data_IF_538490901171
#
_entry.id   IF_538490901171
#
_cell.length_a   1.000
_cell.length_b   1.000
_cell.length_c   1.000
_cell.angle_alpha   90.00
_cell.angle_beta   90.00
_cell.angle_gamma   90.00
#
_symmetry.space_group_name_H-M   'P 1'
#
loop_
_entity.id
_entity.type
_entity.pdbx_description
1 polymer ?
#
# COMPACT_ATOMS: atom_id res chain seq x y z
N UNK A 1 -33.71 -22.27 18.37
CA UNK A 1 -32.60 -21.63 17.45
C UNK A 1 -31.35 -22.24 17.38
N UNK A 2 -31.01 -22.55 16.04
CA UNK A 2 -29.61 -23.66 16.01
C UNK A 2 -28.60 -22.47 15.83
N UNK A 3 -28.15 -22.36 16.85
CA UNK A 3 -26.69 -21.46 16.51
C UNK A 3 -25.45 -22.34 15.63
N UNK A 4 -25.52 -22.13 14.78
CA UNK A 4 -24.38 -22.90 13.36
C UNK A 4 -23.33 -22.72 14.09
N UNK A 5 -22.52 -23.76 14.73
CA UNK A 5 -21.34 -23.37 15.32
C UNK A 5 -20.36 -23.51 13.92
N UNK A 6 -19.54 -22.40 13.73
CA UNK A 6 -18.52 -21.74 12.99
C UNK A 6 -17.27 -22.80 12.80
N UNK A 7 -17.13 -23.86 12.62
CA UNK A 7 -15.91 -24.60 12.38
C UNK A 7 -15.08 -23.40 11.48
N UNK A 8 -13.79 -23.83 11.98
CA UNK A 8 -12.50 -23.39 10.92
C UNK A 8 -12.21 -24.37 10.25
N UNK A 9 -12.01 -24.20 8.97
CA UNK A 9 -11.40 -25.42 7.79
C UNK A 9 -10.21 -24.91 7.88
N UNK A 10 -9.09 -26.01 7.55
CA UNK A 10 -7.80 -26.04 7.03
C UNK A 10 -7.93 -25.59 5.85
N UNK A 11 -7.07 -24.11 5.20
CA UNK A 11 -6.96 -23.74 4.05
C UNK A 11 -5.67 -24.99 3.48
N UNK A 12 -5.96 -24.65 1.98
CA UNK A 12 -4.82 -25.78 1.54
C UNK A 12 -3.42 -24.56 0.96
N UNK A 13 -2.70 -24.54 1.84
CA UNK A 13 -1.40 -23.64 1.77
C UNK A 13 -1.87 -22.28 2.75
N UNK A 14 -1.72 -21.05 1.80
CA UNK A 14 -2.05 -19.88 2.17
C UNK A 14 -3.22 -19.35 3.16
N UNK A 15 -3.62 -19.18 4.43
CA UNK A 15 -5.04 -18.99 4.65
C UNK A 15 -5.07 -17.41 4.62
N UNK A 16 -5.88 -16.83 4.12
CA UNK A 16 -6.14 -15.63 3.88
C UNK A 16 -6.36 -14.86 5.15
N UNK A 17 -6.10 -13.70 6.02
CA UNK A 17 -7.16 -12.91 6.91
C UNK A 17 -7.31 -11.79 5.88
N UNK A 18 -8.66 -11.80 5.94
CA UNK A 18 -8.91 -10.59 4.56
C UNK A 18 -9.39 -9.42 6.27
N UNK A 19 -9.31 -8.07 5.77
CA UNK A 19 -9.86 -7.22 7.00
C UNK A 19 -10.19 -6.16 5.49
N UNK A 20 -11.11 -5.10 6.02
CA UNK A 20 -11.68 -4.11 5.40
C UNK A 20 -11.24 -2.80 5.41
N UNK A 21 -11.12 -2.16 4.39
CA UNK A 21 -10.70 -0.99 4.08
C UNK A 21 -10.48 0.07 5.30
N UNK A 22 -9.27 0.34 5.65
CA UNK A 22 -8.82 1.02 6.72
C UNK A 22 -7.50 2.22 6.44
N UNK A 23 -8.26 3.38 7.25
CA UNK A 23 -7.38 4.61 7.18
C UNK A 23 -6.57 4.60 8.49
N UNK A 24 -5.02 4.68 8.31
CA UNK A 24 -3.86 4.76 9.25
C UNK A 24 -3.36 5.81 9.59
N UNK A 25 -3.80 6.55 10.64
CA UNK A 25 -3.39 7.93 11.12
C UNK A 25 -2.48 7.33 12.04
N UNK A 26 -2.35 6.12 12.99
CA UNK A 26 -1.53 6.16 14.24
C UNK A 26 -1.01 4.68 13.82
N UNK A 27 0.15 4.48 14.87
CA UNK A 27 0.36 3.06 15.35
C UNK A 27 -0.31 2.06 16.04
N UNK A 28 -1.76 2.42 16.66
CA UNK A 28 -2.45 1.50 17.19
C UNK A 28 -4.00 1.36 15.92
N UNK A 29 -3.93 2.20 14.75
CA UNK A 29 -4.63 2.01 13.99
C UNK A 29 -3.87 0.41 12.70
N UNK A 30 -2.71 0.74 12.44
CA UNK A 30 -2.07 -0.09 12.12
C UNK A 30 -2.19 -1.37 12.59
N UNK A 31 -2.36 -1.83 14.43
CA UNK A 31 -2.22 -2.61 14.97
C UNK A 31 -3.41 -3.66 14.84
N UNK A 32 -4.39 -2.56 14.36
CA UNK A 32 -5.99 -3.47 13.64
C UNK A 32 -5.51 -4.68 12.53
N UNK A 33 -4.81 -3.94 11.93
CA UNK A 33 -4.42 -5.26 10.62
C UNK A 33 -3.26 -6.02 11.14
N UNK A 34 -2.62 -6.11 12.03
CA UNK A 34 -1.99 -7.47 12.09
C UNK A 34 -2.30 -8.38 11.53
N UNK A 35 -1.52 -8.89 10.50
CA UNK A 35 -1.72 -10.85 10.10
C UNK A 35 -2.69 -10.25 9.39
N UNK A 36 -2.69 -9.37 9.04
CA UNK A 36 -3.84 -9.09 7.52
C UNK A 36 -2.88 -9.28 6.47
N UNK A 37 -3.80 -10.04 5.24
CA UNK A 37 -2.97 -10.83 4.34
C UNK A 37 -3.48 -9.99 2.99
N UNK A 38 -5.15 -9.96 3.02
CA UNK A 38 -6.06 -8.91 2.07
C UNK A 38 -6.67 -7.73 2.66
N UNK A 39 -6.89 -6.85 2.37
CA UNK A 39 -7.52 -5.63 1.88
C UNK A 39 -8.80 -5.71 1.58
N UNK A 40 -9.97 -6.01 1.83
CA UNK A 40 -10.69 -6.00 1.05
C UNK A 40 -11.46 -4.60 0.98
N UNK A 41 -10.87 -3.97 0.21
CA UNK A 41 -11.46 -2.10 -0.27
C UNK A 41 -9.86 -1.45 -0.42
N UNK A 42 -10.15 0.25 0.84
CA UNK A 42 -8.62 0.59 -0.12
C UNK A 42 -7.91 0.60 1.36
N UNK A 43 -6.75 0.97 1.33
CA UNK A 43 -5.84 1.11 2.15
C UNK A 43 -5.03 2.74 2.41
N UNK A 44 -5.64 4.07 2.91
CA UNK A 44 -5.54 4.98 3.25
C UNK A 44 -4.04 5.41 4.93
N UNK A 45 -2.71 5.93 4.21
CA UNK A 45 -2.10 6.12 5.33
C UNK A 45 -1.50 7.58 5.31
N UNK A 46 -1.89 8.03 7.20
CA UNK A 46 -1.62 9.57 7.00
C UNK A 46 -0.94 9.56 8.08
N UNK A 47 0.78 9.10 8.31
CA UNK A 47 1.46 8.84 9.55
C UNK A 47 2.06 10.41 10.01
N UNK A 48 1.60 11.09 11.10
CA UNK A 48 2.26 12.59 11.06
C UNK A 48 3.38 12.15 12.00
N UNK A 49 3.82 11.55 12.40
CA UNK A 49 5.17 11.27 13.33
C UNK A 49 4.42 9.95 14.46
N UNK A 50 5.81 9.87 14.93
CA UNK A 50 5.40 8.66 16.33
C UNK A 50 7.39 8.03 16.61
N UNK A 51 7.07 6.91 16.80
CA UNK A 51 8.48 6.54 17.91
C UNK A 51 8.18 5.08 16.62
N UNK A 52 9.92 4.48 16.61
CA UNK A 52 9.82 3.26 15.65
C UNK A 52 8.54 3.16 14.65
N UNK A 53 8.28 4.18 13.93
CA UNK A 53 6.94 3.95 12.79
C UNK A 53 7.33 2.50 11.57
N UNK A 54 8.92 2.78 11.09
CA UNK A 54 8.71 2.10 10.06
C UNK A 54 8.89 0.56 11.14
N UNK A 55 9.44 0.29 11.66
CA UNK A 55 9.53 -1.41 12.55
C UNK A 55 7.69 -1.57 12.67
N UNK A 56 7.40 -0.80 13.78
CA UNK A 56 5.97 -0.69 13.69
C UNK A 56 4.68 -1.00 12.99
N UNK A 57 5.33 -0.23 11.52
CA UNK A 57 4.41 -0.28 10.34
C UNK A 57 4.88 -1.52 9.93
N UNK A 58 5.87 -1.67 9.76
CA UNK A 58 6.29 -3.35 9.46
C UNK A 58 6.08 -4.79 9.84
N UNK A 59 5.38 -4.40 10.89
CA UNK A 59 5.00 -5.65 12.05
C UNK A 59 3.84 -5.71 11.78
N UNK A 60 3.16 -4.75 11.54
CA UNK A 60 1.65 -4.52 11.90
C UNK A 60 0.89 -4.45 10.07
N UNK A 61 1.98 -4.20 8.81
CA UNK A 61 1.19 -4.03 7.83
C UNK A 61 1.83 -4.85 6.56
N UNK A 62 3.26 -5.36 7.24
CA UNK A 62 4.10 -6.27 6.79
C UNK A 62 4.06 -7.74 5.72
N UNK A 63 2.44 -8.05 6.32
CA UNK A 63 1.74 -9.28 5.61
C UNK A 63 0.95 -9.24 4.61
N UNK A 64 0.46 -8.00 4.13
CA UNK A 64 -0.64 -7.65 3.05
C UNK A 64 0.14 -7.53 2.01
N UNK A 65 -1.05 -8.46 1.01
CA UNK A 65 -0.14 -8.96 0.22
C UNK A 65 -1.04 -8.58 -1.02
N UNK A 66 -2.36 -8.17 -0.83
CA UNK A 66 -3.00 -7.64 -1.73
C UNK A 66 -4.07 -6.59 -1.06
N UNK A 67 -4.28 -5.46 -1.68
CA UNK A 67 -5.35 -4.28 -1.45
C UNK A 67 -6.28 -4.60 -2.70
N UNK A 68 -7.57 -4.61 -2.94
CA UNK A 68 -8.84 -5.12 -3.87
C UNK A 68 -9.20 -3.73 -4.51
N UNK A 69 -9.05 -1.90 -4.00
CA UNK A 69 -9.26 -1.09 -3.88
C UNK A 69 -7.80 -0.58 -4.38
N UNK A 70 -7.64 1.14 -3.80
CA UNK A 70 -6.74 1.65 -4.26
C UNK A 70 -5.52 1.51 -2.64
N UNK A 71 -4.41 2.03 -2.73
CA UNK A 71 -3.42 2.68 -1.91
C UNK A 71 -2.81 4.30 -2.11
N UNK A 72 -3.34 5.32 -0.72
CA UNK A 72 -3.44 6.10 -0.31
C UNK A 72 -2.48 6.53 0.17
N UNK A 73 -1.05 6.88 0.10
CA UNK A 73 -0.07 7.35 0.96
C UNK A 73 -0.24 8.87 1.03
N UNK A 74 -0.67 9.54 2.11
CA UNK A 74 -1.01 10.83 2.49
C UNK A 74 -0.42 11.50 3.40
N UNK A 75 0.44 13.17 3.06
CA UNK A 75 0.54 14.00 3.99
C UNK A 75 1.78 13.19 5.02
N UNK A 76 2.39 12.17 5.11
CA UNK A 76 3.10 10.97 5.63
C UNK A 76 4.48 11.00 5.88
N UNK A 77 4.70 12.81 6.50
CA UNK A 77 5.83 13.37 6.88
C UNK A 77 7.14 12.83 7.10
N UNK A 78 7.09 11.47 7.75
CA UNK A 78 8.26 11.15 8.42
C UNK A 78 8.15 9.16 7.93
N UNK A 79 7.59 9.17 7.02
CA UNK A 79 7.97 7.73 6.07
C UNK A 79 9.34 8.05 4.95
N UNK A 80 10.28 7.71 5.08
CA UNK A 80 11.42 7.45 4.43
C UNK A 80 11.27 6.37 3.24
N UNK A 81 10.87 5.73 3.16
CA UNK A 81 9.96 4.38 2.07
C UNK A 81 8.74 3.71 2.64
N UNK A 82 8.38 2.93 1.59
CA UNK A 82 6.99 1.98 2.05
C UNK A 82 7.62 0.66 2.14
N UNK A 83 9.00 0.32 2.35
CA UNK A 83 9.32 -1.00 2.42
C UNK A 83 8.59 -1.58 3.75
N UNK A 84 7.87 -1.16 4.53
CA UNK A 84 7.00 -1.62 5.69
C UNK A 84 5.76 -2.79 5.21
N UNK A 85 5.51 -2.18 3.63
CA UNK A 85 4.45 -3.13 2.84
C UNK A 85 5.39 -4.49 2.30
N UNK A 86 6.12 -4.73 3.08
CA UNK A 86 7.05 -5.88 2.26
C UNK A 86 6.35 -6.86 1.73
N UNK A 87 5.25 -7.57 1.89
CA UNK A 87 4.62 -8.75 0.98
C UNK A 87 3.55 -7.81 -0.23
N UNK A 88 3.29 -6.66 -0.15
CA UNK A 88 2.54 -6.29 -1.21
C UNK A 88 2.93 -6.62 -2.58
N UNK A 89 1.96 -7.40 -3.22
CA UNK A 89 2.10 -7.60 -4.50
C UNK A 89 0.83 -7.50 -5.36
N UNK A 90 -0.32 -7.18 -4.70
CA UNK A 90 -1.61 -6.83 -5.52
C UNK A 90 -1.92 -5.39 -5.30
N UNK A 91 -1.97 -4.44 -6.27
CA UNK A 91 -3.03 -3.41 -5.94
C UNK A 91 -4.61 -3.80 -7.34
N UNK A 92 -5.57 -4.03 -7.10
CA UNK A 92 -6.80 -4.28 -7.19
C UNK A 92 -7.27 -3.27 -8.58
N UNK A 93 -7.48 -1.88 -7.73
CA UNK A 93 -7.76 -1.03 -8.50
C UNK A 93 -9.72 -1.17 -8.61
N UNK A 94 -10.40 -2.30 -7.52
CA UNK A 94 -11.50 -2.84 -8.16
C UNK A 94 -12.75 -1.29 -7.64
N UNK A 95 -11.94 -0.40 -6.99
CA UNK A 95 -12.73 0.95 -7.28
C UNK A 95 -11.30 1.65 -7.02
N UNK A 96 -11.53 3.09 -7.66
CA UNK A 96 -10.61 3.79 -7.98
C UNK A 96 -10.75 5.34 -7.43
N UNK A 97 -9.61 5.77 -6.37
CA UNK A 97 -9.18 6.84 -6.11
C UNK A 97 -9.38 8.37 -6.97
N UNK A 98 -10.26 9.36 -7.00
CA UNK A 98 -11.04 9.97 -8.02
C UNK A 98 -11.39 9.36 -9.29
N UNK A 99 -11.77 8.15 -9.52
CA UNK A 99 -12.45 7.32 -10.89
C UNK A 99 -11.19 7.27 -11.51
N UNK A 100 -9.91 7.45 -10.73
CA UNK A 100 -8.31 6.86 -12.17
C UNK A 100 -7.44 6.47 -11.11
N UNK A 101 -7.15 6.57 -10.06
CA UNK A 101 -6.16 6.21 -9.38
C UNK A 101 -5.85 5.14 -8.51
N UNK A 102 -5.06 3.88 -8.76
CA UNK A 102 -5.09 3.04 -7.54
C UNK A 102 -3.23 2.88 -6.58
N UNK A 103 -2.56 3.31 -6.77
CA UNK A 103 -1.66 4.03 -6.08
C UNK A 103 -1.69 5.53 -6.25
N UNK A 104 -1.35 6.32 -5.01
CA UNK A 104 -0.93 7.28 -4.34
C UNK A 104 -0.49 8.13 -3.62
N UNK A 105 0.91 8.24 -4.19
CA UNK A 105 1.77 9.14 -3.11
C UNK A 105 1.65 10.54 -3.10
N UNK A 106 0.82 11.29 -2.47
CA UNK A 106 0.69 12.74 -2.44
C UNK A 106 1.53 13.32 -1.20
N UNK A 107 2.18 14.29 -1.57
CA UNK A 107 2.97 15.27 -0.03
C UNK A 107 3.59 14.71 1.07
N UNK A 108 3.97 13.70 0.72
CA UNK A 108 5.19 12.87 1.65
C UNK A 108 6.74 13.63 1.44
N UNK A 109 6.47 14.50 2.22
CA UNK A 109 7.90 15.37 2.37
C UNK A 109 9.27 14.46 2.34
N UNK A 110 9.21 13.39 3.52
CA UNK A 110 10.34 12.80 3.39
C UNK A 110 11.06 11.85 2.64
N UNK A 111 9.91 11.24 1.52
CA UNK A 111 9.63 9.94 0.92
C UNK A 111 10.71 9.72 0.43
N UNK A 112 11.67 9.12 0.38
CA UNK A 112 12.93 8.60 -1.01
C UNK A 112 12.93 7.58 -1.96
N UNK A 113 12.47 6.81 -1.25
CA UNK A 113 12.11 5.42 -1.86
C UNK A 113 11.10 5.36 -1.90
N UNK A 114 10.21 4.00 -2.71
CA UNK A 114 9.34 3.39 -2.94
C UNK A 114 9.45 1.96 -2.23
N UNK A 115 9.48 0.95 -3.10
CA UNK A 115 9.69 -0.62 -3.04
C UNK A 115 11.15 -1.19 -2.96
N UNK A 116 11.68 -1.86 -2.55
CA UNK A 116 12.81 -2.63 -2.55
C UNK A 116 12.75 -3.39 -4.48
N UNK A 117 13.68 -3.16 -4.96
CA UNK A 117 13.70 -3.69 -6.60
C UNK A 117 12.92 -5.52 -7.00
N UNK A 118 13.76 -6.14 -5.74
CA UNK A 118 13.07 -7.90 -5.80
C UNK A 118 11.53 -7.73 -5.61
N UNK A 119 10.90 -6.59 -4.85
CA UNK A 119 9.48 -6.48 -4.14
C UNK A 119 8.76 -6.26 -5.68
N UNK A 120 9.12 -5.01 -5.76
CA UNK A 120 8.40 -4.54 -7.41
C UNK A 120 8.55 -5.62 -7.95
N UNK A 121 9.39 -6.36 -8.82
CA UNK A 121 9.40 -7.33 -9.84
C UNK A 121 7.90 -8.59 -9.55
N UNK A 122 7.55 -9.09 -8.02
CA UNK A 122 6.49 -9.34 -7.81
C UNK A 122 4.60 -8.59 -7.79
N UNK A 123 5.02 -6.99 -7.92
CA UNK A 123 4.14 -6.31 -7.88
C UNK A 123 3.06 -6.00 -9.40
N UNK A 124 1.93 -6.35 -8.80
CA UNK A 124 1.43 -5.85 -10.25
C UNK A 124 -0.19 -4.57 -9.91
N UNK A 125 -0.30 -3.82 -10.82
CA UNK A 125 -1.76 -3.09 -10.47
C UNK A 125 -2.42 -3.36 -11.48
N UNK A 126 -3.68 -3.90 -10.96
CA UNK A 126 -4.55 -4.51 -12.13
C UNK A 126 -5.19 -3.73 -12.88
N UNK A 127 -6.17 -2.31 -12.03
CA UNK A 127 -6.75 -1.03 -13.05
C UNK A 127 -6.03 0.09 -12.33
N UNK A 128 -6.65 0.60 -12.58
CA UNK A 128 -6.22 2.50 -12.22
C UNK A 128 -4.75 3.10 -12.95
N UNK A 129 -4.05 4.07 -12.15
CA UNK A 129 -3.02 4.90 -12.95
C UNK A 129 -2.23 5.27 -11.31
N UNK A 130 -0.74 4.96 -11.49
CA UNK A 130 -0.15 5.27 -10.87
C UNK A 130 0.08 7.29 -10.20
N UNK A 131 -0.14 7.64 -8.98
CA UNK A 131 0.21 9.32 -9.22
C UNK A 131 0.47 9.66 -7.96
N UNK A 132 2.04 10.75 -8.53
CA UNK A 132 2.87 11.09 -7.41
C UNK A 132 3.33 12.34 -7.50
N UNK A 133 2.55 13.23 -6.48
CA UNK A 133 2.18 14.52 -6.51
C UNK A 133 3.27 15.10 -4.99
N UNK A 134 3.93 15.73 -5.04
CA UNK A 134 4.29 17.13 -3.84
C UNK A 134 5.10 16.02 -2.71
N UNK A 135 6.40 14.97 -3.81
CA UNK A 135 6.94 14.45 -2.71
C UNK A 135 8.50 14.85 -3.48
N UNK A 136 8.67 15.77 -2.87
CA UNK A 136 9.91 16.69 -3.01
C UNK A 136 11.31 15.82 -2.69
N UNK A 137 11.33 14.96 -2.07
CA UNK A 137 12.61 14.22 -2.02
C UNK A 137 12.85 12.53 -2.82
N UNK A 138 11.68 12.08 -2.81
CA UNK A 138 11.38 11.46 -3.86
C UNK A 138 11.92 11.50 -5.16
N UNK A 139 12.69 10.72 -5.50
CA UNK A 139 13.63 11.02 -7.12
C UNK A 139 12.61 10.63 -8.41
N UNK A 140 12.35 11.22 -9.34
CA UNK A 140 11.62 10.72 -10.87
C UNK A 140 11.88 9.67 -11.07
N UNK A 141 13.45 9.50 -10.95
CA UNK A 141 13.91 7.83 -11.36
C UNK A 141 13.70 6.40 -11.15
N UNK A 142 13.02 6.63 -9.60
CA UNK A 142 12.92 5.98 -8.31
C UNK A 142 11.14 5.80 -9.06
N UNK A 143 10.41 6.46 -9.52
CA UNK A 143 9.29 6.44 -10.18
C UNK A 143 8.75 5.86 -11.66
N UNK A 144 10.29 6.21 -11.97
CA UNK A 144 9.84 5.94 -13.51
C UNK A 144 10.61 4.48 -13.31
N UNK A 145 11.46 3.86 -12.27
CA UNK A 145 11.73 2.69 -12.46
C UNK A 145 10.38 1.68 -11.49
N UNK A 146 9.88 2.05 -10.80
CA UNK A 146 8.56 1.43 -10.22
C UNK A 146 7.48 1.00 -11.54
N UNK A 147 7.56 2.12 -12.32
CA UNK A 147 6.57 1.58 -13.30
C UNK A 147 6.86 0.95 -14.22
N UNK A 148 8.53 0.86 -14.44
CA UNK A 148 8.63 -0.36 -15.46
C UNK A 148 8.44 -1.68 -15.05
N UNK A 149 8.93 -1.91 -13.28
CA UNK A 149 8.68 -2.87 -12.91
C UNK A 149 7.32 -3.67 -12.78
N UNK A 150 6.04 -2.70 -13.05
CA UNK A 150 4.99 -2.88 -12.87
C UNK A 150 4.41 -3.44 -14.55
N UNK A 151 5.45 -3.24 -15.47
CA UNK A 151 5.33 -3.07 -17.08
C UNK A 151 4.09 -2.50 -17.72
N UNK A 152 4.02 -1.13 -16.86
CA UNK A 152 2.62 -0.23 -17.24
C UNK A 152 3.52 0.73 -18.48
N UNK A 153 2.73 1.22 -18.89
CA UNK A 153 2.91 2.23 -19.86
C UNK A 153 2.85 3.25 -19.65
N UNK A 154 3.68 4.49 -20.16
CA UNK A 154 3.79 5.87 -19.85
C UNK A 154 2.37 6.50 -19.63
N UNK A 155 1.38 6.63 -20.08
CA UNK A 155 -0.32 6.93 -20.05
C UNK A 155 -0.62 6.52 -18.43
N UNK A 156 -0.24 5.10 -17.50
CA UNK A 156 -0.67 4.67 -16.55
C UNK A 156 0.34 5.71 -15.17
N UNK A 157 0.61 6.96 -15.71
CA UNK A 157 1.22 7.33 -14.17
C UNK A 157 0.69 9.40 -14.25
N UNK A 158 0.19 9.54 -13.18
CA UNK A 158 0.28 11.16 -12.93
C UNK A 158 1.11 11.88 -12.35
N UNK A 159 2.22 12.05 -12.58
CA UNK A 159 3.51 12.95 -11.92
C UNK A 159 3.44 14.21 -12.02
N UNK A 160 3.41 14.86 -10.63
CA UNK A 160 3.37 16.43 -10.71
C UNK A 160 5.06 16.66 -10.18
N UNK A 161 4.93 17.54 -8.98
CA UNK A 161 6.20 17.97 -8.09
C UNK A 161 6.47 17.01 -7.47
N UNK A 162 7.63 16.10 -8.23
CA UNK A 162 8.97 15.42 -7.45
C UNK A 162 10.21 15.51 -7.85
N UNK A 163 11.05 15.37 -6.42
CA UNK A 163 12.30 15.25 -6.73
C UNK A 163 13.14 14.72 -8.13
#
# INVERSE_FOLDING_TARGET
>A
GKFKHLKCIKCEGFCPKVCNSSFIKSIQDAQTLKDCSKINGYLLIQILGGNNIADELERNLGSIKEVTDFIFIDRSYVLMTLYFLKSLETIGGENLYNNKSSFIAMDNSDLQDLFPEEQMRKMKLKRGILSFHTNRKLCNSKIKSFVKHLNLTEDKQDIGNNG
#
